data_IF_724359824176
#
_entry.id   IF_724359824176
#
_cell.length_a   1.000
_cell.length_b   1.000
_cell.length_c   1.000
_cell.angle_alpha   90.00
_cell.angle_beta   90.00
_cell.angle_gamma   90.00
#
_symmetry.space_group_name_H-M   'P 1'
#
loop_
_entity.id
_entity.type
_entity.pdbx_description
1 polymer ?
#
# COMPACT_ATOMS: atom_id res chain seq x y z
N UNK A 1 9.48 -4.79 -4.67
CA UNK A 1 9.52 -6.24 -4.93
C UNK A 1 8.97 -6.67 -5.52
N UNK A 2 9.25 -8.11 -5.58
CA UNK A 2 8.32 -9.19 -6.85
C UNK A 2 8.34 -10.26 -6.01
N UNK A 3 7.00 -10.57 -6.08
CA UNK A 3 6.19 -11.37 -5.59
C UNK A 3 5.63 -12.52 -5.98
N UNK A 4 4.79 -13.44 -6.14
CA UNK A 4 3.98 -14.47 -6.55
C UNK A 4 2.55 -14.06 -6.31
N UNK A 5 1.71 -13.90 -7.79
CA UNK A 5 0.71 -13.99 -6.81
C UNK A 5 0.03 -14.69 -6.37
N UNK A 6 0.13 -16.30 -6.33
CA UNK A 6 -0.75 -16.75 -5.12
C UNK A 6 0.00 -16.55 -4.07
N UNK A 7 0.84 -16.25 -3.28
CA UNK A 7 1.37 -15.71 -1.94
C UNK A 7 0.38 -14.18 -1.24
N UNK A 8 -0.01 -13.50 -2.40
CA UNK A 8 -0.70 -12.70 -2.06
C UNK A 8 -2.14 -12.56 -2.21
N UNK A 9 -2.13 -13.63 -2.76
CA UNK A 9 -4.08 -13.94 -2.51
C UNK A 9 -4.74 -14.25 -3.89
N UNK A 10 -3.91 -13.82 -4.97
CA UNK A 10 -4.51 -13.31 -6.38
C UNK A 10 -3.98 -15.15 -6.64
N UNK A 11 -5.00 -15.30 -8.33
CA UNK A 11 -5.05 -15.93 -8.81
C UNK A 11 -3.19 -16.33 -10.06
N UNK A 12 -3.01 -17.51 -10.17
CA UNK A 12 -1.25 -17.88 -10.52
C UNK A 12 -0.23 -17.61 -10.09
N UNK A 13 0.67 -18.04 -10.86
CA UNK A 13 2.03 -18.28 -9.72
C UNK A 13 2.48 -17.03 -10.93
N UNK A 14 2.73 -16.09 -11.45
CA UNK A 14 3.11 -15.43 -12.36
C UNK A 14 4.11 -14.35 -11.63
N UNK A 15 4.64 -13.56 -11.47
CA UNK A 15 5.64 -12.70 -10.61
C UNK A 15 5.29 -11.13 -10.84
N UNK A 16 4.47 -10.89 -9.25
CA UNK A 16 4.01 -9.26 -9.58
C UNK A 16 4.88 -8.61 -9.29
N UNK A 17 5.27 -7.31 -9.17
CA UNK A 17 6.16 -6.11 -8.39
C UNK A 17 4.59 -5.14 -7.31
N UNK A 18 5.15 -5.44 -6.13
CA UNK A 18 4.66 -4.94 -5.59
C UNK A 18 5.27 -4.06 -4.82
N UNK A 19 4.73 -2.57 -4.67
CA UNK A 19 5.20 -1.91 -3.18
C UNK A 19 4.23 -1.66 -2.05
N UNK A 20 4.95 -2.30 -0.87
CA UNK A 20 4.57 -1.63 0.78
C UNK A 20 4.59 -0.13 0.95
N UNK A 21 3.42 0.40 1.27
CA UNK A 21 3.48 2.11 1.69
C UNK A 21 2.77 1.95 3.28
N UNK A 22 2.99 2.74 3.61
CA UNK A 22 1.97 3.26 5.08
C UNK A 22 0.70 3.94 4.98
N UNK A 23 -0.36 3.43 5.55
CA UNK A 23 -1.33 3.83 5.25
C UNK A 23 -1.88 4.24 6.22
N UNK A 24 -2.81 5.50 6.72
CA UNK A 24 -4.28 5.73 7.95
C UNK A 24 -4.75 4.38 8.24
N UNK A 25 -5.00 3.97 9.26
CA UNK A 25 -5.34 2.78 9.93
C UNK A 25 -7.15 3.26 9.31
N UNK A 26 -7.52 3.78 9.66
CA UNK A 26 -9.22 4.32 8.75
C UNK A 26 -9.10 4.38 7.29
N UNK A 27 -8.27 4.78 6.82
CA UNK A 27 -8.34 4.95 4.75
C UNK A 27 -7.82 3.00 4.76
N UNK A 28 -6.80 2.24 5.22
CA UNK A 28 -7.08 1.05 5.16
C UNK A 28 -8.01 0.16 4.42
N UNK A 29 -8.75 0.03 5.56
CA UNK A 29 -9.87 -0.89 5.29
C UNK A 29 -11.22 -0.50 3.96
N UNK A 30 -11.05 0.75 3.67
CA UNK A 30 -11.56 0.98 2.45
C UNK A 30 -10.83 1.04 1.04
N UNK A 31 -9.32 1.57 1.34
CA UNK A 31 -8.66 1.17 -0.39
C UNK A 31 -8.45 -0.13 0.16
N UNK A 32 -8.41 -1.30 0.50
CA UNK A 32 -7.84 -2.21 0.06
C UNK A 32 -9.54 -3.26 -0.60
N UNK A 33 -9.98 -2.25 -0.41
CA UNK A 33 -11.62 -2.69 -2.01
C UNK A 33 -11.99 -2.65 -2.78
N UNK A 34 -10.28 -1.59 -3.32
CA UNK A 34 -10.47 -1.51 -4.36
C UNK A 34 -9.16 -1.82 -5.14
N UNK A 35 -9.46 -2.75 -6.67
CA UNK A 35 -8.31 -3.50 -7.20
C UNK A 35 -7.25 -2.68 -7.60
N UNK A 36 -6.01 -3.30 -6.93
CA UNK A 36 -4.68 -3.18 -7.16
C UNK A 36 -4.10 -2.51 -5.94
N UNK A 37 -4.88 -2.86 -4.75
CA UNK A 37 -4.82 -2.82 -3.27
C UNK A 37 -4.70 -3.55 -2.53
N UNK A 38 -4.06 -4.51 -1.88
CA UNK A 38 -3.69 -5.64 -1.03
C UNK A 38 -3.76 -5.11 0.63
N UNK A 39 -3.98 -5.93 1.34
CA UNK A 39 -3.11 -5.66 2.47
C UNK A 39 -2.18 -5.66 2.75
N UNK A 40 -1.23 -4.91 3.80
CA UNK A 40 0.13 -5.00 3.54
C UNK A 40 0.90 -6.41 3.57
N UNK A 41 1.47 -6.71 2.71
CA UNK A 41 2.18 -7.51 2.59
C UNK A 41 4.06 -7.94 3.69
N UNK A 42 3.71 -8.95 4.52
CA UNK A 42 4.60 -9.05 5.81
C UNK A 42 4.58 -8.01 6.56
N UNK A 43 3.96 -6.89 6.32
CA UNK A 43 3.02 -5.92 7.22
C UNK A 43 2.64 -5.84 7.99
N UNK A 44 2.11 -4.72 9.12
CA UNK A 44 1.22 -4.49 9.89
C UNK A 44 0.06 -4.13 8.61
N UNK A 45 -1.28 -5.23 8.89
CA UNK A 45 -2.34 -5.11 7.51
C UNK A 45 -2.95 -4.11 7.93
N UNK A 46 -2.88 -3.35 9.29
CA UNK A 46 -3.73 -2.27 10.07
C UNK A 46 -3.26 -0.72 9.49
N UNK A 47 -1.60 -0.76 9.12
CA UNK A 47 -0.96 0.32 8.87
C UNK A 47 -0.47 0.65 7.83
N UNK A 48 -0.28 -0.27 7.09
CA UNK A 48 0.56 -0.81 5.90
C UNK A 48 -0.50 -1.63 4.72
N UNK A 49 -0.33 -0.72 3.56
CA UNK A 49 -1.04 -1.29 2.11
C UNK A 49 -0.28 -1.96 0.89
N UNK A 50 -0.35 -2.96 0.37
CA UNK A 50 0.20 -3.28 -0.86
C UNK A 50 -0.08 -2.77 -1.79
N UNK A 51 0.46 -2.28 -2.39
CA UNK A 51 0.41 -1.81 -4.08
C UNK A 51 0.63 -2.59 -5.33
N UNK A 52 -0.01 -3.37 -6.22
CA UNK A 52 0.41 -3.84 -7.33
C UNK A 52 0.42 -2.98 -8.39
N UNK A 53 2.14 -3.51 -8.58
CA UNK A 53 2.85 -2.30 -9.73
C UNK A 53 2.88 -3.06 -11.10
N UNK A 54 1.13 -4.04 -11.40
CA UNK A 54 1.16 -4.09 -12.77
C UNK A 54 -0.23 -3.49 -13.89
N UNK A 55 0.17 -2.09 -13.43
CA UNK A 55 -0.51 -1.33 -14.42
C UNK A 55 -2.40 -1.02 -13.92
N UNK A 56 -2.50 -1.62 -12.76
CA UNK A 56 -3.76 -1.90 -12.03
C UNK A 56 -4.61 -0.45 -11.62
N UNK A 57 -2.77 0.14 -10.77
CA UNK A 57 -3.03 1.62 -10.62
C UNK A 57 -2.03 2.75 -11.27
N UNK A 58 -3.00 3.53 -10.96
CA UNK A 58 -2.20 4.69 -12.08
C UNK A 58 -0.57 5.40 -11.39
N UNK A 59 -0.30 5.53 -11.95
CA UNK A 59 1.15 6.46 -11.53
C UNK A 59 0.77 7.23 -10.79
N UNK A 60 0.29 8.48 -11.31
CA UNK A 60 -0.52 9.72 -10.15
C UNK A 60 -0.70 8.65 -8.93
N UNK A 61 -1.76 8.11 -8.72
CA UNK A 61 -2.16 7.29 -7.29
C UNK A 61 -1.30 6.81 -6.80
N UNK A 62 -0.22 5.95 -7.37
CA UNK A 62 0.72 5.25 -6.55
C UNK A 62 1.74 6.60 -6.17
N UNK A 63 2.11 7.65 -6.60
CA UNK A 63 2.72 8.94 -6.22
C UNK A 63 1.69 9.63 -4.72
N UNK A 64 0.75 9.29 -4.87
CA UNK A 64 -0.51 10.41 -3.89
C UNK A 64 0.06 9.53 -3.05
N UNK A 65 -0.16 7.81 -2.60
CA UNK A 65 0.16 7.01 -1.73
C UNK A 65 1.25 6.81 -1.25
N UNK A 66 2.58 7.39 -2.04
CA UNK A 66 4.41 7.67 -1.41
C UNK A 66 4.09 8.98 -0.55
N UNK A 67 3.28 9.91 -0.80
CA UNK A 67 3.23 10.96 -0.40
C UNK A 67 2.88 11.23 1.07
N UNK A 68 1.12 10.39 0.67
CA UNK A 68 1.13 9.88 1.94
C UNK A 68 1.34 9.21 2.94
N UNK A 69 2.04 8.01 2.63
CA UNK A 69 3.03 6.88 3.63
C UNK A 69 4.42 8.11 3.88
N UNK A 70 5.26 9.22 3.42
CA UNK A 70 5.40 10.19 3.89
C UNK A 70 5.25 10.71 4.87
N UNK A 71 4.30 11.68 4.66
CA UNK A 71 3.79 12.69 5.53
C UNK A 71 3.04 11.96 6.96
N UNK A 72 3.06 10.59 6.40
CA UNK A 72 2.81 9.76 8.12
C UNK A 72 4.05 9.20 8.95
N UNK A 73 5.10 9.77 8.35
CA UNK A 73 6.36 9.03 8.91
C UNK A 73 6.82 10.23 9.80
N UNK A 74 6.90 11.56 8.65
CA UNK A 74 7.34 12.71 9.10
C UNK A 74 6.80 13.44 10.40
N UNK A 75 5.65 13.01 9.51
CA UNK A 75 4.45 13.95 10.39
C UNK A 75 4.29 13.17 11.68
N UNK A 76 4.74 12.05 11.79
CA UNK A 76 4.36 11.17 13.39
C UNK A 76 5.28 11.89 14.47
N UNK A 77 6.49 12.40 13.56
CA UNK A 77 7.73 13.64 14.56
C UNK A 77 6.84 14.85 14.92
N UNK A 78 5.83 15.56 14.12
CA UNK A 78 5.37 16.50 14.19
C UNK A 78 4.17 16.47 14.56
N UNK A 79 3.93 15.93 15.95
CA UNK A 79 2.74 16.17 16.78
C UNK A 79 3.17 17.62 16.56
N UNK A 80 2.76 18.56 15.69
CA UNK A 80 2.21 20.10 16.28
C UNK A 80 1.68 20.26 17.64
N UNK A 81 2.48 21.02 18.47
CA UNK A 81 1.83 21.78 19.83
C UNK A 81 0.86 22.77 18.73
N UNK A 82 -0.34 22.73 19.12
CA UNK A 82 -1.18 23.84 18.87
C UNK A 82 -1.97 24.01 19.61
#
# INVERSE_FOLDING_TARGET
MTVEKSKLGLEGKEPVDIMDVKCDPDMTNMIIQTYGFLPGYHMNKQHWITILLDGSVSEAKILDFLDMSYDLIDGAGRKENK
#
